data_IF_549432317976
#
_entry.id   IF_549432317976
#
_cell.length_a   1.000
_cell.length_b   1.000
_cell.length_c   1.000
_cell.angle_alpha   90.00
_cell.angle_beta   90.00
_cell.angle_gamma   90.00
#
_symmetry.space_group_name_H-M   'P 1'
#
loop_
_entity.id
_entity.type
_entity.pdbx_description
1 polymer ?
#
# COMPACT_ATOMS: atom_id res chain seq x y z
N UNK A 1 13.92 66.01 26.22
CA UNK A 1 13.14 64.80 26.40
C UNK A 1 13.16 63.67 24.91
N UNK A 2 12.40 62.86 25.52
CA UNK A 2 13.07 61.36 24.14
C UNK A 2 11.92 60.87 23.86
N UNK A 3 12.12 60.40 22.14
CA UNK A 3 11.47 59.57 21.93
C UNK A 3 9.89 59.87 20.86
N UNK A 4 9.51 59.67 19.62
CA UNK A 4 9.73 58.58 18.75
C UNK A 4 9.20 58.90 17.25
N UNK A 5 9.69 58.54 16.05
CA UNK A 5 9.78 57.40 15.84
C UNK A 5 9.08 57.41 14.06
N UNK A 6 9.63 56.07 13.36
CA UNK A 6 9.64 56.29 11.73
C UNK A 6 8.39 55.00 11.20
N UNK A 7 8.35 55.37 10.30
CA UNK A 7 8.26 54.17 9.03
C UNK A 7 7.72 54.74 7.56
N UNK A 8 8.04 53.69 6.33
CA UNK A 8 7.68 54.22 5.03
C UNK A 8 6.86 52.64 4.77
N UNK A 9 6.74 52.52 3.74
CA UNK A 9 6.74 52.88 2.19
C UNK A 9 5.12 52.54 1.27
N UNK A 10 6.10 52.72 -0.21
CA UNK A 10 4.46 52.57 -1.46
C UNK A 10 5.38 51.64 -2.63
N UNK A 11 4.91 51.32 -3.63
CA UNK A 11 3.51 51.79 -4.61
C UNK A 11 3.33 50.25 -5.66
N UNK A 12 2.00 50.41 -6.03
CA UNK A 12 1.50 50.09 -6.98
C UNK A 12 2.11 48.94 -8.39
N UNK A 13 1.19 47.94 -8.74
CA UNK A 13 0.84 48.11 -9.78
C UNK A 13 1.98 47.12 -11.49
N UNK A 14 1.80 47.11 -12.43
CA UNK A 14 0.14 46.04 -13.02
C UNK A 14 0.42 45.91 -14.55
N UNK A 15 -0.47 44.83 -15.00
CA UNK A 15 -1.15 44.10 -16.25
C UNK A 15 0.74 44.26 -17.10
N UNK A 16 0.38 42.09 -17.79
CA UNK A 16 0.20 42.62 -19.13
C UNK A 16 -0.13 40.49 -19.65
N UNK A 17 -0.72 40.39 -20.26
CA UNK A 17 -0.83 38.66 -20.94
C UNK A 17 0.36 39.02 -22.21
N UNK A 18 0.38 37.90 -22.39
CA UNK A 18 1.25 36.87 -24.19
C UNK A 18 0.68 35.66 -23.82
N UNK A 19 0.48 35.83 -25.45
CA UNK A 19 0.08 34.27 -25.72
C UNK A 19 1.09 34.25 -27.06
N UNK A 20 2.01 32.93 -26.92
CA UNK A 20 3.17 32.72 -27.92
C UNK A 20 2.78 31.22 -28.41
N UNK A 21 2.90 30.99 -29.45
CA UNK A 21 2.73 29.04 -29.90
C UNK A 21 3.93 28.54 -29.75
N UNK A 22 3.89 27.30 -30.10
CA UNK A 22 4.75 26.34 -30.27
C UNK A 22 5.81 26.78 -31.45
N UNK A 23 6.49 26.33 -31.51
CA UNK A 23 7.54 26.15 -32.26
C UNK A 23 9.10 25.90 -31.92
N UNK A 24 9.55 24.84 -32.84
CA UNK A 24 11.53 24.95 -32.90
C UNK A 24 11.82 24.15 -31.56
N UNK A 25 12.68 22.55 -32.11
CA UNK A 25 13.10 21.80 -31.18
C UNK A 25 14.71 22.56 -31.37
N UNK A 26 15.56 22.84 -30.26
CA UNK A 26 17.17 23.24 -30.18
C UNK A 26 17.50 22.40 -29.33
N UNK A 27 18.31 21.34 -29.31
CA UNK A 27 18.85 20.96 -29.08
C UNK A 27 20.64 21.84 -28.91
N UNK A 28 20.92 21.84 -27.87
CA UNK A 28 22.21 22.35 -27.23
C UNK A 28 23.05 22.27 -26.42
N UNK A 29 24.31 20.74 -26.99
CA UNK A 29 24.84 20.34 -25.97
C UNK A 29 26.00 21.34 -25.57
N UNK A 30 26.00 21.47 -24.52
CA UNK A 30 27.31 21.98 -23.64
C UNK A 30 27.89 21.60 -22.90
N UNK A 31 29.26 20.77 -23.74
CA UNK A 31 30.41 19.99 -23.06
C UNK A 31 31.50 21.38 -22.37
N UNK A 32 31.41 20.90 -21.35
CA UNK A 32 32.30 21.53 -20.30
C UNK A 32 32.59 21.64 -18.74
N UNK A 33 33.28 20.33 -18.53
CA UNK A 33 34.17 20.18 -17.30
C UNK A 33 33.98 20.40 -15.53
N UNK A 34 33.77 19.37 -14.62
CA UNK A 34 34.42 19.28 -13.75
C UNK A 34 34.18 20.34 -12.49
N UNK A 35 33.01 19.64 -11.83
CA UNK A 35 33.68 19.92 -10.42
C UNK A 35 33.36 18.49 -9.61
N UNK A 36 34.38 18.47 -8.86
CA UNK A 36 34.36 17.10 -7.76
C UNK A 36 33.77 17.90 -6.66
N UNK A 37 32.27 16.52 -6.09
CA UNK A 37 32.56 16.06 -5.01
C UNK A 37 31.67 14.62 -4.82
N UNK A 38 32.68 13.93 -4.34
CA UNK A 38 32.50 12.47 -3.49
C UNK A 38 31.11 12.23 -3.13
N UNK A 39 30.31 10.90 -3.60
CA UNK A 39 29.42 10.22 -3.33
C UNK A 39 29.73 8.97 -3.34
N UNK A 40 29.85 8.24 -2.36
CA UNK A 40 30.43 6.81 -1.92
C UNK A 40 29.28 6.04 -2.37
N UNK A 41 29.61 5.31 -3.13
CA UNK A 41 28.49 4.27 -3.19
C UNK A 41 28.99 2.81 -2.86
N UNK A 42 28.87 2.51 -1.65
CA UNK A 42 28.67 1.24 -1.17
C UNK A 42 28.17 0.38 -1.86
N UNK A 43 29.07 -1.34 -2.59
CA UNK A 43 28.54 -2.18 -3.03
C UNK A 43 27.73 -2.87 -2.81
N UNK A 44 26.17 -3.05 -3.11
CA UNK A 44 25.52 -4.47 -3.27
C UNK A 44 24.14 -4.47 -4.00
N UNK A 45 24.57 -4.06 -5.28
CA UNK A 45 23.13 -4.56 -6.06
C UNK A 45 22.95 -5.97 -5.94
N UNK A 46 22.51 -6.76 -5.38
CA UNK A 46 22.39 -8.08 -5.62
C UNK A 46 21.46 -8.22 -6.71
N UNK A 47 22.32 -9.21 -8.05
CA UNK A 47 22.09 -9.82 -9.14
C UNK A 47 21.16 -10.68 -8.72
N UNK A 48 19.47 -10.43 -9.04
CA UNK A 48 18.43 -11.31 -9.30
C UNK A 48 18.98 -11.76 -10.28
N UNK A 49 19.61 -12.92 -10.70
CA UNK A 49 19.74 -13.60 -12.04
C UNK A 49 17.76 -14.51 -12.64
N UNK A 50 18.23 -14.15 -14.01
CA UNK A 50 16.45 -14.09 -14.65
C UNK A 50 16.92 -14.53 -15.74
N UNK A 51 17.18 -15.89 -15.99
CA UNK A 51 17.52 -16.75 -17.42
C UNK A 51 16.05 -16.75 -18.14
N UNK A 52 15.36 -15.43 -18.23
CA UNK A 52 13.94 -15.46 -18.82
C UNK A 52 14.62 -15.45 -20.67
N UNK A 53 13.99 -16.00 -21.72
CA UNK A 53 13.89 -15.96 -22.81
C UNK A 53 13.26 -15.21 -23.11
N UNK A 54 13.51 -13.44 -23.35
CA UNK A 54 12.44 -12.87 -24.02
C UNK A 54 12.81 -12.87 -25.67
N UNK A 55 11.97 -13.23 -26.35
CA UNK A 55 11.82 -13.00 -27.96
C UNK A 55 11.09 -11.69 -28.20
N UNK A 56 11.83 -10.73 -28.11
CA UNK A 56 11.63 -9.13 -28.49
C UNK A 56 11.21 -9.03 -29.64
N UNK A 57 9.18 -8.62 -30.03
CA UNK A 57 8.57 -7.89 -30.92
C UNK A 57 8.07 -6.75 -30.85
N UNK A 58 8.80 -5.32 -30.95
CA UNK A 58 8.52 -4.39 -31.10
C UNK A 58 7.74 -3.83 -32.03
N UNK A 59 6.33 -3.34 -31.91
CA UNK A 59 5.91 -2.42 -32.47
C UNK A 59 4.58 -1.74 -31.88
N UNK A 60 5.22 -0.44 -31.79
CA UNK A 60 4.31 0.67 -31.93
C UNK A 60 3.50 1.50 -31.25
N UNK A 61 2.45 0.88 -30.34
CA UNK A 61 1.39 1.35 -29.52
C UNK A 61 1.73 1.20 -28.04
N UNK A 62 1.40 1.84 -27.49
CA UNK A 62 0.96 2.01 -25.69
C UNK A 62 2.29 1.32 -24.78
N UNK A 63 2.63 2.20 -23.73
CA UNK A 63 3.66 2.05 -23.00
C UNK A 63 2.81 0.58 -21.93
N UNK A 64 2.73 -0.65 -22.44
CA UNK A 64 2.11 -1.74 -21.33
C UNK A 64 3.02 -2.06 -20.80
N UNK A 65 2.79 -1.45 -19.50
CA UNK A 65 3.24 -1.62 -17.83
C UNK A 65 2.55 -2.75 -17.57
N UNK A 66 3.89 -3.89 -17.64
CA UNK A 66 3.61 -5.09 -16.97
C UNK A 66 3.45 -5.19 -15.88
N UNK A 67 2.78 -4.93 -15.22
CA UNK A 67 2.55 -5.60 -13.37
C UNK A 67 2.81 -7.16 -13.47
N UNK A 68 4.00 -6.86 -13.09
CA UNK A 68 4.35 -8.45 -12.50
C UNK A 68 3.28 -9.26 -11.42
N UNK A 69 2.83 -9.83 -11.81
CA UNK A 69 1.95 -10.85 -10.86
C UNK A 69 2.61 -11.50 -9.74
N UNK A 70 2.41 -11.43 -8.20
CA UNK A 70 3.53 -11.63 -7.48
C UNK A 70 3.33 -12.98 -7.07
N UNK A 71 4.76 -13.97 -7.20
CA UNK A 71 4.53 -15.48 -7.34
C UNK A 71 4.11 -15.71 -6.42
N UNK A 72 3.49 -16.38 -6.09
CA UNK A 72 2.34 -17.27 -4.58
C UNK A 72 3.52 -18.66 -4.22
N UNK A 73 4.28 -18.86 -4.49
CA UNK A 73 5.20 -19.42 -4.44
C UNK A 73 6.02 -19.20 -3.00
N UNK A 74 5.82 -19.77 -1.81
CA UNK A 74 5.79 -19.85 -0.27
C UNK A 74 5.81 -20.82 0.64
N UNK A 75 6.54 -20.88 1.38
CA UNK A 75 6.19 -22.12 2.46
C UNK A 75 5.80 -21.21 3.56
N UNK A 76 6.12 -19.87 4.03
CA UNK A 76 5.27 -19.45 5.07
C UNK A 76 4.31 -18.65 4.51
N UNK A 77 3.10 -19.02 5.41
CA UNK A 77 1.67 -18.15 4.90
C UNK A 77 0.64 -17.60 5.68
N UNK A 78 0.66 -16.92 5.56
CA UNK A 78 -0.20 -15.94 6.84
C UNK A 78 -1.48 -15.93 6.35
N UNK A 79 -2.77 -16.05 6.88
CA UNK A 79 -3.79 -15.96 6.31
C UNK A 79 -4.80 -15.03 5.95
N UNK A 80 -5.20 -15.44 4.63
CA UNK A 80 -5.85 -14.20 3.40
C UNK A 80 -7.58 -15.31 3.71
N UNK A 81 -7.86 -15.91 4.10
CA UNK A 81 -9.23 -16.77 3.68
C UNK A 81 -9.78 -16.82 5.20
N UNK A 82 -10.61 -18.29 5.34
CA UNK A 82 -11.42 -19.04 6.61
C UNK A 82 -10.78 -20.33 5.95
N UNK A 83 -11.56 -21.12 6.85
CA UNK A 83 -11.18 -22.58 6.85
C UNK A 83 -12.61 -22.96 5.93
N UNK A 84 -12.19 -23.67 4.65
CA UNK A 84 -13.18 -24.23 3.17
C UNK A 84 -13.25 -23.19 2.71
N UNK A 85 -12.89 -21.74 2.79
CA UNK A 85 -12.91 -20.98 1.65
C UNK A 85 -12.57 -21.92 0.31
N UNK A 86 -13.32 -21.36 -0.77
CA UNK A 86 -12.62 -21.97 -2.42
C UNK A 86 -11.72 -21.35 -2.67
N UNK A 87 -10.76 -21.45 -3.76
CA UNK A 87 -9.84 -21.18 -4.81
C UNK A 87 -10.29 -19.98 -5.10
N UNK A 88 -11.66 -20.46 -6.10
CA UNK A 88 -12.30 -18.61 -7.00
C UNK A 88 -12.20 -17.26 -5.86
N UNK A 89 -12.71 -17.95 -4.65
CA UNK A 89 -13.44 -16.89 -3.53
C UNK A 89 -12.28 -16.04 -2.81
N UNK A 90 -10.90 -16.61 -3.08
CA UNK A 90 -9.61 -16.58 -2.36
C UNK A 90 -8.86 -15.52 -3.38
N UNK A 91 -8.97 -16.35 -4.75
CA UNK A 91 -8.04 -15.62 -5.75
C UNK A 91 -8.87 -14.10 -6.14
N UNK A 92 -10.50 -14.02 -5.97
CA UNK A 92 -11.34 -13.12 -6.03
C UNK A 92 -10.89 -12.20 -4.76
N UNK A 93 -10.20 -12.55 -3.55
CA UNK A 93 -9.53 -11.55 -2.71
C UNK A 93 -8.56 -11.12 -2.62
N UNK A 94 -7.72 -11.72 -3.86
CA UNK A 94 -6.36 -11.17 -4.55
C UNK A 94 -5.20 -11.88 -3.51
N UNK A 95 -5.37 -13.31 -2.94
CA UNK A 95 -4.85 -14.02 -2.81
C UNK A 95 -3.98 -15.12 -3.16
N UNK A 96 -3.10 -15.76 -2.61
CA UNK A 96 -2.82 -17.05 -3.03
C UNK A 96 -3.80 -18.10 -2.49
N UNK A 97 -3.67 -19.17 -3.44
CA UNK A 97 -4.29 -20.42 -3.16
C UNK A 97 -3.37 -21.43 -3.59
N UNK A 98 -2.64 -22.78 -2.94
CA UNK A 98 -2.51 -24.05 -3.01
C UNK A 98 -3.16 -24.57 -1.63
N UNK A 99 -3.23 -25.75 -2.10
CA UNK A 99 -4.66 -26.79 -1.50
C UNK A 99 -3.01 -28.39 -1.04
N UNK A 100 -2.52 -27.78 -1.68
CA UNK A 100 -1.15 -29.08 -1.84
C UNK A 100 -0.70 -29.91 -0.34
N UNK A 101 -0.83 -28.80 0.67
CA UNK A 101 -0.31 -29.25 1.66
C UNK A 101 -1.65 -29.29 3.18
N UNK A 102 -2.34 -29.81 3.59
CA UNK A 102 -3.53 -30.06 4.49
C UNK A 102 -2.98 -29.25 5.80
N UNK A 103 -1.58 -29.21 6.05
CA UNK A 103 -1.34 -28.42 7.46
C UNK A 103 -0.78 -27.07 7.30
N UNK A 104 -1.09 -26.31 6.03
CA UNK A 104 -0.92 -25.13 5.32
C UNK A 104 -2.05 -24.26 5.43
N UNK A 105 -1.81 -23.32 5.74
CA UNK A 105 -3.05 -22.23 4.74
C UNK A 105 -3.38 -21.90 3.72
N UNK A 106 -4.30 -22.73 2.96
CA UNK A 106 -4.80 -22.81 1.12
C UNK A 106 -4.93 -21.57 0.68
N UNK A 107 -5.56 -20.53 1.88
CA UNK A 107 -5.93 -19.32 0.54
C UNK A 107 -5.06 -18.24 1.65
N UNK A 108 -3.91 -17.83 1.14
CA UNK A 108 -3.27 -17.21 1.77
C UNK A 108 -2.22 -15.31 1.23
N UNK A 109 -1.88 -14.73 2.10
CA UNK A 109 -1.02 -13.30 1.61
C UNK A 109 0.05 -13.61 0.59
N UNK A 110 -0.30 -13.07 -0.62
CA UNK A 110 0.51 -13.07 -1.59
C UNK A 110 2.27 -12.38 -1.04
N UNK A 111 3.82 -13.34 -1.57
CA UNK A 111 4.66 -13.61 -0.76
C UNK A 111 5.27 -11.99 -0.72
N UNK A 112 5.65 -11.56 0.54
CA UNK A 112 6.21 -9.74 0.22
C UNK A 112 5.60 -8.87 0.11
N UNK A 113 4.20 -9.07 0.10
CA UNK A 113 2.91 -8.36 -0.01
C UNK A 113 2.53 -8.07 2.06
N UNK A 114 1.70 -7.58 1.88
CA UNK A 114 0.44 -7.63 3.19
C UNK A 114 -1.11 -8.31 2.21
N UNK A 115 -1.84 -8.12 3.31
CA UNK A 115 -2.83 -8.73 2.86
C UNK A 115 -3.83 -7.12 2.29
N UNK A 116 -4.88 -7.01 1.64
CA UNK A 116 -5.51 -6.33 1.25
C UNK A 116 -5.98 -5.00 2.45
N UNK A 117 -6.64 -4.08 2.12
CA UNK A 117 -7.08 -3.14 3.32
C UNK A 117 -8.47 -3.62 3.40
N UNK A 118 -8.95 -3.37 4.55
CA UNK A 118 -9.98 -4.01 4.82
C UNK A 118 -10.15 -5.39 4.83
N UNK A 119 -9.45 -5.98 4.23
CA UNK A 119 -9.83 -6.89 3.94
C UNK A 119 -9.35 -8.36 5.27
N UNK A 120 -10.52 -9.24 5.98
CA UNK A 120 -10.39 -9.55 7.17
C UNK A 120 -10.72 -11.06 6.68
N UNK A 121 -9.73 -12.34 7.53
CA UNK A 121 -9.99 -14.09 7.57
C UNK A 121 -11.28 -13.90 7.79
N UNK A 122 -12.59 -13.80 8.02
CA UNK A 122 -13.34 -14.11 8.95
C UNK A 122 -14.90 -15.26 7.60
N UNK A 123 -14.32 -16.06 8.28
CA UNK A 123 -16.28 -16.67 7.56
C UNK A 123 -17.38 -15.72 7.60
N UNK A 124 -17.67 -16.00 6.20
CA UNK A 124 -19.18 -15.57 6.33
C UNK A 124 -20.27 -15.78 6.77
N UNK A 125 -20.65 -16.72 7.33
CA UNK A 125 -21.50 -17.01 8.47
C UNK A 125 -21.14 -16.88 10.06
N UNK A 126 -19.98 -16.45 10.25
CA UNK A 126 -19.00 -15.63 11.80
C UNK A 126 -19.09 -14.36 11.48
N UNK A 127 -19.69 -13.41 10.42
CA UNK A 127 -19.78 -12.01 10.42
C UNK A 127 -20.39 -11.16 11.35
N UNK A 128 -20.27 -10.69 12.31
CA UNK A 128 -21.30 -10.08 12.97
C UNK A 128 -21.16 -8.47 11.95
N UNK A 129 -22.05 -7.66 11.98
CA UNK A 129 -22.59 -6.65 11.22
C UNK A 129 -21.68 -5.31 11.64
N UNK A 130 -21.25 -4.46 11.26
CA UNK A 130 -20.76 -3.30 11.61
C UNK A 130 -20.90 -2.07 10.74
N UNK A 131 -22.05 -2.01 9.82
CA UNK A 131 -22.55 -1.25 9.04
C UNK A 131 -24.24 -1.39 8.84
N UNK A 132 -24.51 -1.39 7.37
CA UNK A 132 -26.11 -1.96 6.99
C UNK A 132 -26.13 -2.24 5.55
N UNK A 133 -27.28 -2.84 5.14
CA UNK A 133 -26.87 -3.19 3.63
C UNK A 133 -27.44 -1.97 2.57
N UNK A 134 -26.31 -2.27 2.15
CA UNK A 134 -25.71 -0.92 1.17
C UNK A 134 -24.68 0.10 1.72
N UNK A 135 -24.07 0.22 2.67
CA UNK A 135 -22.91 1.02 3.09
C UNK A 135 -21.69 0.52 1.82
N UNK A 136 -21.20 1.47 1.85
CA UNK A 136 -19.98 1.62 0.70
C UNK A 136 -18.71 0.97 1.50
N UNK A 137 -17.35 0.58 1.32
CA UNK A 137 -16.12 0.34 0.80
C UNK A 137 -15.56 1.47 2.53
N UNK A 138 -15.71 2.38 1.46
CA UNK A 138 -15.14 3.55 2.44
C UNK A 138 -15.27 3.82 3.74
N UNK A 139 -16.94 3.99 3.89
CA UNK A 139 -17.25 3.96 4.90
C UNK A 139 -17.48 3.18 5.68
N UNK A 140 -17.26 1.99 5.48
CA UNK A 140 -17.36 1.03 6.13
C UNK A 140 -15.51 0.91 7.25
N UNK A 141 -14.88 1.31 6.39
CA UNK A 141 -13.28 1.49 6.36
C UNK A 141 -13.31 2.91 7.49
N UNK A 142 -13.81 3.79 7.18
CA UNK A 142 -13.84 4.23 8.20
C UNK A 142 -14.41 4.46 9.56
N UNK A 143 -15.40 3.11 9.64
CA UNK A 143 -15.75 2.68 10.93
C UNK A 143 -14.46 2.01 11.87
N UNK A 144 -13.66 1.83 10.91
CA UNK A 144 -12.24 1.01 11.63
C UNK A 144 -13.10 -0.45 11.45
N UNK A 145 -13.55 -1.28 10.71
CA UNK A 145 -14.92 -2.85 9.89
C UNK A 145 -13.93 -2.92 8.69
N UNK A 146 -14.17 -4.60 8.69
CA UNK A 146 -13.68 -5.12 7.78
C UNK A 146 -14.74 -5.04 6.25
N UNK A 147 -13.83 -4.89 5.41
CA UNK A 147 -14.77 -5.12 3.63
C UNK A 147 -14.79 -6.33 2.89
N UNK A 148 -15.71 -6.65 2.79
CA UNK A 148 -15.38 -7.97 2.20
C UNK A 148 -16.67 -8.75 0.61
N UNK A 149 -16.88 -8.01 -0.05
CA UNK A 149 -17.61 -7.71 -1.39
C UNK A 149 -18.08 -9.55 -1.96
N UNK A 150 -17.08 -10.08 -1.88
CA UNK A 150 -16.28 -11.59 -2.65
C UNK A 150 -17.39 -12.48 -2.55
N UNK A 151 -18.52 -12.40 -1.23
CA UNK A 151 -19.47 -13.31 -0.76
C UNK A 151 -20.84 -12.99 -1.26
N UNK A 152 -21.53 -13.19 -1.88
CA UNK A 152 -22.70 -13.41 -2.15
C UNK A 152 -23.95 -13.60 -0.72
N UNK A 153 -24.39 -12.42 -0.61
CA UNK A 153 -25.81 -12.95 0.84
C UNK A 153 -25.31 -12.99 2.17
N UNK A 154 -23.65 -12.35 2.22
CA UNK A 154 -23.35 -12.59 3.20
C UNK A 154 -23.08 -10.83 3.76
N UNK A 155 -22.71 -10.55 5.06
CA UNK A 155 -22.15 -8.95 5.45
C UNK A 155 -20.70 -8.85 4.34
N UNK A 156 -21.11 -7.69 4.12
CA UNK A 156 -19.82 -7.10 3.48
C UNK A 156 -19.35 -6.09 4.39
N UNK A 157 -19.50 -5.54 4.94
CA UNK A 157 -19.51 -4.61 6.22
C UNK A 157 -19.11 -5.44 7.41
N UNK A 158 -18.63 -5.51 8.17
CA UNK A 158 -18.49 -6.81 9.49
C UNK A 158 -17.45 -6.08 10.09
N UNK A 159 -17.27 -6.68 11.81
CA UNK A 159 -16.53 -5.83 12.54
C UNK A 159 -15.12 -6.92 12.97
N UNK A 160 -14.24 -6.25 13.19
CA UNK A 160 -12.85 -7.02 13.24
C UNK A 160 -12.99 -8.06 14.03
N UNK A 161 -12.44 -9.09 13.54
CA UNK A 161 -12.25 -10.24 14.95
C UNK A 161 -11.55 -10.06 15.62
N UNK A 162 -12.30 -10.52 17.03
CA UNK A 162 -11.69 -10.39 18.36
C UNK A 162 -10.51 -11.53 18.70
N UNK A 163 -9.58 -11.38 17.73
CA UNK A 163 -8.54 -11.72 17.73
C UNK A 163 -7.25 -11.22 18.53
N UNK A 164 -6.50 -12.04 19.27
CA UNK A 164 -5.41 -11.37 20.74
C UNK A 164 -4.49 -10.24 20.04
N UNK A 165 -4.12 -9.17 20.53
CA UNK A 165 -2.99 -8.64 19.85
C UNK A 165 -2.16 -9.08 19.60
N UNK A 166 -1.47 -9.11 18.27
CA UNK A 166 -0.63 -9.23 18.22
C UNK A 166 0.43 -8.13 17.91
N UNK A 167 1.54 -7.98 18.48
CA UNK A 167 2.44 -6.97 18.47
C UNK A 167 3.80 -6.44 17.72
N UNK A 168 3.34 -5.41 17.44
CA UNK A 168 4.00 -4.83 16.06
C UNK A 168 5.24 -3.98 16.79
N UNK A 169 6.56 -3.98 15.88
CA UNK A 169 7.72 -2.98 16.59
C UNK A 169 7.83 -2.10 15.57
N UNK A 170 8.20 -0.57 15.53
CA UNK A 170 8.14 0.31 14.48
C UNK A 170 9.81 0.50 14.35
N UNK A 171 10.44 0.41 14.86
CA UNK A 171 11.72 0.70 15.54
C UNK A 171 11.63 1.79 16.53
N UNK A 172 12.59 2.24 16.90
CA UNK A 172 12.80 3.32 18.15
C UNK A 172 12.54 3.21 19.28
N UNK A 173 12.51 2.05 19.97
CA UNK A 173 11.43 1.61 20.73
C UNK A 173 10.09 1.47 20.78
N UNK A 174 9.85 1.92 19.74
CA UNK A 174 7.88 2.07 19.53
C UNK A 174 7.22 0.43 19.53
N UNK A 175 6.58 -0.16 20.38
CA UNK A 175 5.76 -1.11 19.96
C UNK A 175 4.32 -0.66 19.79
N UNK A 176 3.62 -1.21 19.18
CA UNK A 176 1.80 -1.63 18.49
C UNK A 176 1.60 -2.58 18.60
N UNK A 177 0.09 -2.09 18.55
CA UNK A 177 -0.56 -3.52 18.12
C UNK A 177 -0.90 -3.87 16.38
N UNK A 178 -1.06 -4.94 15.95
CA UNK A 178 -1.33 -5.32 14.05
C UNK A 178 -2.92 -5.20 14.38
N UNK A 179 -3.19 -4.98 13.46
CA UNK A 179 -4.88 -4.78 13.19
C UNK A 179 -5.63 -5.19 11.44
N UNK A 180 -6.42 -5.52 11.32
CA UNK A 180 -6.73 -5.87 9.87
C UNK A 180 -6.91 -4.09 9.35
N UNK A 181 -7.68 -3.46 10.07
CA UNK A 181 -8.36 -1.91 9.42
C UNK A 181 -7.70 -0.94 10.26
N UNK A 182 -7.59 0.19 9.95
CA UNK A 182 -6.70 1.24 11.18
C UNK A 182 -7.95 2.14 11.74
N UNK A 183 -7.90 2.25 12.83
CA UNK A 183 -8.09 3.75 13.55
C UNK A 183 -8.01 4.62 12.94
N UNK A 184 -8.90 5.86 12.62
CA UNK A 184 -8.94 7.03 12.46
C UNK A 184 -7.61 7.37 13.11
N UNK A 185 -6.54 7.90 12.45
CA UNK A 185 -5.11 8.82 13.01
C UNK A 185 -4.15 7.17 13.17
N UNK A 186 -4.22 5.90 12.39
CA UNK A 186 -3.30 5.13 12.56
C UNK A 186 -2.62 5.13 11.37
N UNK A 187 -1.50 4.99 11.38
CA UNK A 187 -0.66 4.75 10.12
C UNK A 187 -0.79 3.35 9.80
N UNK A 188 -0.96 3.50 8.38
CA UNK A 188 -0.60 2.17 7.47
C UNK A 188 1.12 1.64 7.52
N UNK A 189 1.27 0.07 7.69
CA UNK A 189 2.38 -0.63 7.81
C UNK A 189 2.59 -2.03 6.90
N UNK A 190 2.55 -1.12 5.53
CA UNK A 190 2.82 -2.31 4.66
C UNK A 190 4.03 -2.90 4.42
N UNK A 191 4.38 -4.37 4.59
CA UNK A 191 5.32 -5.18 4.39
C UNK A 191 5.97 -5.04 5.85
N UNK A 192 5.10 -5.67 6.50
CA UNK A 192 6.20 -6.08 8.42
C UNK A 192 5.43 -7.37 8.53
N UNK A 193 6.55 -8.28 8.74
CA UNK A 193 6.80 -9.74 8.76
C UNK A 193 5.92 -10.00 10.03
N UNK A 194 6.07 -9.08 11.17
CA UNK A 194 5.30 -8.91 12.65
C UNK A 194 3.64 -9.01 12.69
N UNK A 195 3.11 -8.55 11.55
CA UNK A 195 1.66 -8.42 11.51
C UNK A 195 1.29 -9.40 10.47
N UNK A 196 2.34 -10.64 10.35
CA UNK A 196 1.56 -11.89 9.53
C UNK A 196 0.36 -11.08 8.53
N UNK A 197 1.10 -9.71 8.19
CA UNK A 197 0.00 -9.47 6.69
C UNK A 197 -0.87 -8.86 7.16
N UNK A 198 -1.20 -8.49 8.51
CA UNK A 198 -1.76 -7.05 9.30
C UNK A 198 -1.87 -5.97 8.40
N UNK A 199 -1.87 -5.07 8.11
CA UNK A 199 -1.69 -3.65 7.71
C UNK A 199 -1.28 -2.68 8.50
N UNK A 200 -1.93 -2.43 9.76
CA UNK A 200 -2.27 -1.24 10.85
C UNK A 200 -1.79 -1.70 12.02
N UNK A 201 -0.33 -0.54 12.29
CA UNK A 201 0.14 -1.03 13.79
C UNK A 201 -0.42 0.30 14.56
N UNK A 202 -1.09 0.37 15.64
CA UNK A 202 -1.59 1.07 16.67
C UNK A 202 -0.31 1.57 17.60
N UNK A 203 0.76 2.50 17.53
CA UNK A 203 1.51 3.12 18.24
C UNK A 203 0.56 4.71 19.32
N UNK A 204 0.63 4.15 20.48
CA UNK A 204 -0.25 4.77 21.46
C UNK A 204 -0.14 6.84 21.74
N UNK A 205 -0.01 7.64 20.99
CA UNK A 205 0.39 8.87 20.20
C UNK A 205 -0.76 9.45 19.86
N UNK A 206 -1.66 8.81 19.04
CA UNK A 206 -2.75 9.30 18.37
C UNK A 206 -3.83 10.07 19.39
N UNK A 207 -3.47 11.23 19.96
CA UNK A 207 -4.72 11.96 20.12
C UNK A 207 -3.99 13.23 20.94
#
# INVERSE_FOLDING_TARGET
MVLLGERAATRRDSLHQAIASVQGAKLQIVTGQSFYQLIWIPSRIKSCNMEGRFDVLFLLFGAVTIMADGSCHTNDRWECGWLGINQETCEARGCCWDNSDPNKKWCYVKPGTHLPDGLCPVAPSERQECGWYGIKEEECLEKSCCWDPTVPDAKWCFNQPDEPPMSCYLGYGLSGTCKYVCDPGEDHMYGMSDCEGRICCYHGFGK
#
